data_IF_450777611181
#
_entry.id   IF_450777611181
#
_cell.length_a   1.000
_cell.length_b   1.000
_cell.length_c   1.000
_cell.angle_alpha   90.00
_cell.angle_beta   90.00
_cell.angle_gamma   90.00
#
_symmetry.space_group_name_H-M   'P 1'
#
loop_
_entity.id
_entity.type
_entity.pdbx_description
1 polymer ?
#
# COMPACT_ATOMS: atom_id res chain seq x y z
N UNK A 1 11.62 -22.57 19.64
CA UNK A 1 10.89 -22.63 18.10
C UNK A 1 10.94 -21.95 17.77
N UNK A 2 11.26 -21.98 16.28
CA UNK A 2 11.62 -20.84 15.66
C UNK A 2 10.10 -19.55 15.63
N UNK A 3 10.31 -18.72 16.04
CA UNK A 3 9.90 -17.45 16.10
C UNK A 3 9.24 -16.99 14.82
N UNK A 4 8.01 -16.65 14.28
CA UNK A 4 7.94 -15.47 13.16
C UNK A 4 7.69 -14.76 13.45
N UNK A 5 8.43 -13.81 13.01
CA UNK A 5 8.44 -12.47 12.68
C UNK A 5 7.82 -11.44 12.18
N UNK A 6 6.92 -10.88 12.38
CA UNK A 6 6.45 -10.01 11.55
C UNK A 6 6.80 -8.34 11.53
N UNK A 7 7.02 -7.99 10.16
CA UNK A 7 7.65 -6.98 9.74
C UNK A 7 5.88 -6.05 9.03
N UNK A 8 5.84 -4.69 9.30
CA UNK A 8 4.69 -3.92 9.24
C UNK A 8 4.97 -2.68 8.46
N UNK A 9 4.83 -2.29 7.02
CA UNK A 9 5.17 -0.75 6.68
C UNK A 9 4.29 -0.30 6.45
N UNK A 10 3.59 1.09 7.00
CA UNK A 10 2.65 2.07 6.60
C UNK A 10 2.87 2.61 5.26
N UNK A 11 1.84 3.71 4.96
CA UNK A 11 1.65 3.67 3.56
C UNK A 11 2.98 5.00 3.15
N UNK A 12 3.14 5.40 4.20
CA UNK A 12 4.53 6.40 4.20
C UNK A 12 5.82 6.00 3.78
N UNK A 13 5.86 4.47 4.19
CA UNK A 13 7.14 3.55 3.79
C UNK A 13 7.13 3.11 2.27
N UNK A 14 5.42 3.51 1.39
CA UNK A 14 5.59 2.85 0.22
C UNK A 14 5.44 4.41 -0.99
N UNK A 15 5.49 5.50 0.08
CA UNK A 15 5.26 6.48 -0.92
C UNK A 15 6.12 6.78 -2.50
N UNK A 16 6.82 6.31 -2.44
CA UNK A 16 7.78 6.10 -3.62
C UNK A 16 8.47 5.14 -4.02
N UNK A 17 8.94 4.44 -5.49
CA UNK A 17 9.70 3.76 -5.85
C UNK A 17 10.78 3.36 -5.00
N UNK A 18 11.69 4.25 -4.55
CA UNK A 18 13.03 4.77 -3.50
C UNK A 18 12.56 4.03 -2.05
N UNK A 19 11.34 4.23 -2.06
CA UNK A 19 11.04 3.82 -0.30
C UNK A 19 10.68 2.62 -0.30
N UNK A 20 9.67 2.46 -1.81
CA UNK A 20 9.62 0.88 -2.02
C UNK A 20 10.91 -0.27 -1.83
N UNK A 21 12.14 0.21 -2.44
CA UNK A 21 13.25 -0.25 -2.33
C UNK A 21 13.76 -0.33 -1.09
N UNK A 22 13.97 0.55 -0.58
CA UNK A 22 14.30 0.61 0.75
C UNK A 22 13.51 -0.76 1.67
N UNK A 23 12.37 -0.52 1.81
CA UNK A 23 11.17 -1.67 2.19
C UNK A 23 11.54 -2.80 1.79
N UNK A 24 12.31 -3.16 0.30
CA UNK A 24 12.65 -4.55 -0.15
C UNK A 24 13.88 -5.01 0.86
N UNK A 25 15.03 -3.86 0.49
CA UNK A 25 16.03 -4.45 1.17
C UNK A 25 16.13 -4.41 2.85
N UNK A 26 15.26 -3.81 3.42
CA UNK A 26 14.77 -4.30 5.12
C UNK A 26 14.19 -5.79 5.25
N UNK A 27 13.43 -5.79 4.12
CA UNK A 27 12.46 -7.50 3.91
C UNK A 27 13.94 -8.08 4.03
N UNK A 28 14.82 -7.78 3.02
CA UNK A 28 15.30 -9.33 2.26
C UNK A 28 16.82 -9.28 3.02
N UNK A 29 17.04 -8.44 4.24
CA UNK A 29 18.05 -8.25 5.25
C UNK A 29 17.73 -9.48 6.23
N UNK A 30 16.19 -9.45 6.72
CA UNK A 30 15.80 -10.81 7.63
C UNK A 30 15.84 -11.97 7.17
N UNK A 31 16.52 -12.68 8.13
CA UNK A 31 17.01 -14.23 7.63
C UNK A 31 16.01 -14.87 8.21
N UNK A 32 15.18 -14.67 9.19
CA UNK A 32 14.00 -15.88 9.86
C UNK A 32 13.26 -15.69 8.83
N UNK A 33 12.50 -16.56 9.43
CA UNK A 33 10.95 -16.74 8.79
C UNK A 33 9.95 -15.59 9.60
N UNK A 34 9.30 -14.85 8.27
CA UNK A 34 8.67 -13.74 8.57
C UNK A 34 7.27 -13.59 7.32
N UNK A 35 6.78 -12.59 8.05
CA UNK A 35 5.04 -12.31 7.81
C UNK A 35 5.63 -10.89 7.16
N UNK A 36 4.85 -10.04 5.98
CA UNK A 36 5.26 -8.78 5.90
C UNK A 36 3.53 -8.50 5.35
N UNK A 37 3.50 -7.12 6.71
CA UNK A 37 2.25 -6.96 5.81
C UNK A 37 2.34 -5.30 5.58
N UNK A 38 1.55 -4.33 4.44
CA UNK A 38 1.40 -3.49 3.80
C UNK A 38 0.20 -2.71 4.00
N UNK A 39 0.18 -1.60 3.85
CA UNK A 39 -1.16 -0.44 4.16
C UNK A 39 -0.91 -0.34 2.51
N UNK A 40 -2.00 -0.10 1.99
CA UNK A 40 -1.79 0.85 0.91
C UNK A 40 -0.85 2.21 0.51
N UNK A 41 -0.42 2.08 -0.69
CA UNK A 41 0.16 3.42 -1.05
C UNK A 41 -0.18 4.64 -0.62
N UNK A 42 0.66 5.42 0.22
CA UNK A 42 0.58 7.03 0.88
C UNK A 42 -0.76 7.24 0.13
N UNK A 43 -2.37 8.18 0.42
CA UNK A 43 -3.10 8.64 -0.04
C UNK A 43 -4.33 7.82 -0.76
N UNK A 44 -3.83 6.82 -0.55
CA UNK A 44 -4.94 5.65 -1.99
C UNK A 44 -6.14 5.46 -0.93
N UNK A 45 -5.65 5.14 0.87
CA UNK A 45 -7.29 4.76 1.26
C UNK A 45 -8.16 5.85 1.28
N UNK A 46 -7.50 7.12 1.15
CA UNK A 46 -7.81 8.55 1.76
C UNK A 46 -8.99 8.63 0.37
N UNK A 47 -8.05 8.66 -0.75
CA UNK A 47 -8.63 8.63 -1.90
C UNK A 47 -10.38 7.71 -1.82
N UNK A 48 -9.80 6.69 -1.68
CA UNK A 48 -10.87 5.58 -1.69
C UNK A 48 -12.12 5.85 -0.85
N UNK A 49 -11.99 6.29 0.11
CA UNK A 49 -12.81 6.86 1.85
C UNK A 49 -13.83 8.04 1.14
N UNK A 50 -13.03 9.16 0.46
CA UNK A 50 -13.72 10.28 -0.41
C UNK A 50 -14.42 9.76 -2.09
N UNK A 51 -13.76 8.63 -2.55
CA UNK A 51 -14.67 8.21 -3.61
C UNK A 51 -15.94 7.63 -3.51
N UNK A 52 -16.09 6.86 -2.09
CA UNK A 52 -17.66 6.21 -1.52
C UNK A 52 -18.37 6.50 -0.90
N UNK A 53 -17.69 8.12 -0.19
CA UNK A 53 -18.33 8.67 0.69
C UNK A 53 -19.74 9.15 -0.08
N UNK A 54 -19.82 9.35 -1.19
CA UNK A 54 -20.94 9.56 -1.97
C UNK A 54 -21.68 8.94 -3.15
N UNK A 55 -22.68 9.30 -3.90
CA UNK A 55 -23.15 8.27 -4.97
C UNK A 55 -22.57 8.60 -5.65
N UNK A 56 -22.68 8.38 -7.10
CA UNK A 56 -21.43 8.33 -8.22
C UNK A 56 -21.83 7.50 -9.51
N UNK A 57 -21.80 8.32 -10.73
CA UNK A 57 -22.07 7.20 -11.95
C UNK A 57 -21.47 6.35 -12.15
N UNK A 58 -21.83 5.78 -13.51
CA UNK A 58 -20.75 4.94 -14.20
C UNK A 58 -19.44 6.10 -14.42
N UNK A 59 -19.76 6.38 -14.88
CA UNK A 59 -18.76 7.74 -15.43
C UNK A 59 -17.19 8.10 -14.60
N UNK A 60 -17.88 8.56 -13.30
CA UNK A 60 -17.36 8.95 -12.20
C UNK A 60 -16.38 7.87 -11.71
N UNK A 61 -16.66 6.39 -11.49
CA UNK A 61 -16.54 5.09 -11.55
C UNK A 61 -15.32 4.76 -12.71
N UNK A 62 -15.61 4.62 -13.84
CA UNK A 62 -14.74 5.13 -14.49
C UNK A 62 -13.40 6.06 -14.62
N UNK A 63 -13.27 7.38 -14.44
CA UNK A 63 -12.92 8.42 -14.30
C UNK A 63 -11.54 7.27 -12.58
N UNK A 64 -12.49 7.46 -11.94
CA UNK A 64 -11.63 7.11 -11.07
C UNK A 64 -10.37 5.72 -10.71
N UNK A 65 -11.28 4.69 -11.44
CA UNK A 65 -10.30 3.46 -11.96
C UNK A 65 -8.63 3.84 -12.84
N UNK A 66 -9.40 4.75 -13.89
CA UNK A 66 -7.99 5.33 -13.93
C UNK A 66 -7.04 5.98 -13.94
N UNK A 67 -7.54 6.96 -12.16
CA UNK A 67 -6.38 7.74 -11.59
C UNK A 67 -5.73 6.78 -10.88
N UNK A 68 -6.28 5.77 -10.11
CA UNK A 68 -6.19 4.97 -8.86
C UNK A 68 -4.90 3.90 -9.80
N UNK A 69 -5.17 3.38 -10.98
CA UNK A 69 -4.21 2.81 -11.12
C UNK A 69 -2.87 3.30 -12.17
N UNK A 70 -3.30 4.56 -11.78
CA UNK A 70 -1.53 5.39 -12.68
C UNK A 70 -0.66 5.85 -11.49
N UNK A 71 -1.31 5.40 -9.84
CA UNK A 71 0.14 5.72 -9.26
C UNK A 71 0.86 4.65 -8.84
#
# INVERSE_FOLDING_TARGET
MAQLKVLKFGGSSLKTGESMRQVAEIIAAEKEKKAVVLSAVTGVTEMLVQFISRTRSEEDVDAFIKDITRL
#
